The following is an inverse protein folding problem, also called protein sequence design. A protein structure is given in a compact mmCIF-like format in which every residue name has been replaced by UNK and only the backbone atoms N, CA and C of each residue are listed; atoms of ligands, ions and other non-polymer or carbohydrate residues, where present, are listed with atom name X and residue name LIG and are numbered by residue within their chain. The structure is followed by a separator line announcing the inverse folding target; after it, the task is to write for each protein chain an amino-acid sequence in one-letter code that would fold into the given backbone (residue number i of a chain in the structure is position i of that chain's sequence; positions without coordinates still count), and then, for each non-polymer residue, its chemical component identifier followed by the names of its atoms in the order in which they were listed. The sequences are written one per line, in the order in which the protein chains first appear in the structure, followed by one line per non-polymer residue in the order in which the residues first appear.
data_IF_688552960582
#
_entry.id   IF_688552960582
#
_cell.length_a   1.000
_cell.length_b   1.000
_cell.length_c   1.000
_cell.angle_alpha   90.00
_cell.angle_beta   90.00
_cell.angle_gamma   90.00
#
_symmetry.space_group_name_H-M   'P 1'
#
loop_
_entity.id
_entity.type
_entity.pdbx_description
1 polymer ?
#
# COMPACT_ATOMS: atom_id res chain seq x y z
N UNK A 1 0.45 -8.42 -26.51
CA UNK A 1 -0.41 -7.49 -25.95
C UNK A 1 -0.83 -7.95 -25.08
N UNK A 2 -0.61 -7.40 -23.75
CA UNK A 2 -1.08 -7.62 -22.37
C UNK A 2 -2.36 -8.35 -22.05
N UNK A 3 -2.34 -9.50 -21.47
CA UNK A 3 -3.87 -9.67 -21.37
C UNK A 3 -4.28 -9.81 -20.31
N UNK A 4 -5.08 -8.50 -20.01
CA UNK A 4 -5.68 -7.78 -18.58
C UNK A 4 -7.01 -8.90 -18.39
N UNK A 5 -7.01 -9.69 -17.38
CA UNK A 5 -8.33 -9.95 -16.40
C UNK A 5 -8.21 -9.02 -15.00
N UNK A 6 -9.62 -8.59 -15.52
CA UNK A 6 -10.81 -7.79 -14.72
C UNK A 6 -10.76 -9.25 -13.79
N UNK A 7 -10.59 -8.70 -12.09
CA UNK A 7 -10.88 -9.68 -10.64
C UNK A 7 -11.65 -9.33 -10.12
N UNK A 8 -12.73 -9.38 -9.58
CA UNK A 8 -13.53 -8.96 -8.66
C UNK A 8 -13.94 -9.41 -7.58
N UNK A 9 -14.04 -8.91 -6.55
CA UNK A 9 -14.16 -9.45 -5.39
C UNK A 9 -15.02 -8.64 -4.05
N UNK A 10 -15.63 -9.54 -3.70
CA UNK A 10 -16.46 -8.78 -2.72
C UNK A 10 -15.63 -9.26 -1.29
N UNK A 11 -15.40 -7.81 -0.27
CA UNK A 11 -15.09 -8.03 1.36
C UNK A 11 -16.48 -7.83 2.21
N UNK A 12 -16.37 -8.82 3.28
CA UNK A 12 -17.05 -8.44 4.04
C UNK A 12 -16.18 -8.16 5.26
N UNK A 13 -16.78 -7.28 6.24
CA UNK A 13 -15.80 -7.12 7.77
C UNK A 13 -16.64 -7.93 8.52
N UNK A 14 -16.01 -8.97 9.32
CA UNK A 14 -16.43 -9.55 10.26
C UNK A 14 -16.36 -8.96 11.53
N UNK A 15 -15.64 -7.90 11.94
CA UNK A 15 -15.79 -6.71 12.99
C UNK A 15 -16.42 -5.59 12.29
N UNK A 16 -16.90 -4.54 13.16
CA UNK A 16 -16.63 -3.00 12.63
C UNK A 16 -15.42 -2.13 12.46
N UNK A 17 -15.52 -1.98 11.46
CA UNK A 17 -13.96 -1.73 10.65
C UNK A 17 -14.45 -0.16 10.71
N UNK A 18 -12.85 0.56 11.32
CA UNK A 18 -12.63 2.12 11.32
C UNK A 18 -11.22 2.34 10.66
N UNK A 19 -11.85 3.23 9.39
CA UNK A 19 -10.94 3.92 8.72
C UNK A 19 -10.96 5.48 8.44
N UNK A 20 -9.68 5.83 9.10
CA UNK A 20 -9.27 7.14 9.28
C UNK A 20 -9.59 8.15 8.31
N UNK A 21 -9.98 9.65 8.31
CA UNK A 21 -9.56 10.76 7.27
C UNK A 21 -8.95 11.59 7.11
N UNK A 22 -7.72 10.76 7.84
CA UNK A 22 -6.39 11.02 7.89
C UNK A 22 -5.99 12.77 8.11
N UNK A 23 -6.47 13.15 9.11
CA UNK A 23 -6.44 14.45 9.71
C UNK A 23 -7.15 15.87 8.70
N UNK A 24 -7.44 15.56 7.43
CA UNK A 24 -7.88 16.27 6.19
C UNK A 24 -9.20 16.43 6.69
N UNK A 25 -10.00 16.37 7.72
CA UNK A 25 -11.46 16.62 7.82
C UNK A 25 -11.72 16.71 9.42
N UNK A 26 -11.85 18.33 9.68
CA UNK A 26 -12.78 18.56 10.93
C UNK A 26 -13.97 18.01 11.40
N UNK A 27 -14.20 16.88 11.52
CA UNK A 27 -15.58 15.81 11.58
C UNK A 27 -16.45 16.68 12.79
N UNK A 28 -17.71 16.10 12.45
CA UNK A 28 -18.63 16.55 13.59
C UNK A 28 -18.62 15.65 14.84
N UNK A 29 -17.36 14.86 14.49
CA UNK A 29 -17.38 13.98 15.61
C UNK A 29 -15.80 13.33 15.60
N UNK A 30 -14.92 13.47 16.73
CA UNK A 30 -13.16 13.53 16.73
C UNK A 30 -12.77 12.59 15.28
N UNK A 31 -12.86 11.18 15.73
CA UNK A 31 -12.58 10.08 14.75
C UNK A 31 -13.23 9.65 13.76
N UNK A 32 -13.71 10.56 13.11
CA UNK A 32 -14.33 10.62 11.55
C UNK A 32 -13.81 9.64 10.48
N UNK A 33 -14.58 8.49 9.82
CA UNK A 33 -13.90 7.62 8.76
C UNK A 33 -14.62 8.32 7.38
N UNK A 34 -13.31 7.27 6.79
CA UNK A 34 -13.30 7.96 5.17
C UNK A 34 -14.90 7.52 4.83
N UNK A 35 -15.29 8.70 4.12
CA UNK A 35 -16.48 8.68 3.06
C UNK A 35 -15.93 9.56 1.70
N UNK A 36 -16.99 8.58 0.84
CA UNK A 36 -16.58 9.39 -0.51
C UNK A 36 -17.91 10.77 -0.25
N UNK A 37 -17.13 11.72 -1.04
CA UNK A 37 -17.36 13.17 -0.96
C UNK A 37 -18.87 13.44 -1.64
N UNK A 38 -19.24 13.05 -2.76
CA UNK A 38 -20.93 13.34 -2.76
C UNK A 38 -21.81 12.75 -2.11
N UNK A 39 -21.96 11.35 -2.24
CA UNK A 39 -22.55 10.39 -1.79
C UNK A 39 -22.28 10.33 0.22
N UNK A 40 -21.53 10.78 0.56
CA UNK A 40 -21.15 10.00 2.41
C UNK A 40 -21.13 9.11 2.28
N UNK A 41 -21.22 8.15 2.08
CA UNK A 41 -21.12 6.57 2.00
C UNK A 41 -19.89 6.47 2.18
N UNK A 42 -19.72 5.27 3.45
CA UNK A 42 -18.35 5.04 3.90
C UNK A 42 -17.84 4.24 2.48
N UNK A 43 -16.10 4.50 2.33
CA UNK A 43 -15.22 3.55 1.55
C UNK A 43 -14.36 3.24 2.23
N UNK A 44 -13.56 2.25 1.77
CA UNK A 44 -12.28 1.31 2.29
C UNK A 44 -11.07 2.12 0.67
N UNK A 45 -10.22 3.00 1.08
CA UNK A 45 -9.47 3.40 0.15
C UNK A 45 -8.35 2.21 0.01
N UNK A 46 -8.24 1.90 -1.57
CA UNK A 46 -7.16 0.98 -1.87
C UNK A 46 -5.82 1.10 -1.30
N UNK A 47 -5.39 2.32 -1.08
CA UNK A 47 -4.04 3.04 -0.36
C UNK A 47 -4.14 2.24 1.28
N UNK A 48 -5.41 2.15 1.93
CA UNK A 48 -5.62 1.24 3.17
C UNK A 48 -5.06 -0.30 2.66
N UNK A 49 -6.02 -0.91 2.38
CA UNK A 49 -5.96 -2.20 2.12
C UNK A 49 -4.37 -2.71 1.07
N UNK A 50 -3.77 -1.65 0.34
CA UNK A 50 -2.71 -1.94 -0.38
C UNK A 50 -1.48 -2.06 1.59
N UNK A 51 -1.54 -1.12 2.28
CA UNK A 51 -1.04 -0.59 3.53
C UNK A 51 -0.92 -2.02 4.62
N UNK A 52 -2.13 -2.76 4.72
CA UNK A 52 -2.70 -3.46 5.00
C UNK A 52 -1.99 -4.80 4.60
N UNK A 53 -1.97 -4.86 3.42
CA UNK A 53 -1.89 -6.23 3.35
C UNK A 53 -0.12 -6.43 3.05
N UNK A 54 0.29 -5.13 2.46
CA UNK A 54 1.53 -4.81 2.57
C UNK A 54 2.09 -4.95 3.56
N UNK A 55 2.09 -5.05 4.58
CA UNK A 55 2.72 -4.97 6.48
C UNK A 55 2.54 -6.27 7.22
N UNK A 56 0.74 -7.20 6.32
CA UNK A 56 0.84 -8.20 6.77
C UNK A 56 1.95 -9.31 6.06
N UNK A 57 2.08 -9.10 4.78
CA UNK A 57 3.13 -10.12 3.93
C UNK A 57 4.34 -9.91 4.23
N UNK A 58 5.07 -8.67 4.74
CA UNK A 58 6.37 -8.16 5.52
C UNK A 58 6.21 -9.34 6.56
N UNK A 59 5.34 -8.92 7.62
CA UNK A 59 5.60 -9.75 8.37
C UNK A 59 5.79 -11.30 8.79
N UNK A 60 5.10 -12.08 7.82
CA UNK A 60 4.93 -13.44 7.26
C UNK A 60 6.41 -14.05 6.91
N UNK A 61 7.03 -12.76 5.80
CA UNK A 61 7.86 -13.45 4.95
C UNK A 61 8.87 -12.89 5.78
N UNK A 62 8.73 -12.45 6.96
CA UNK A 62 10.00 -11.91 8.35
C UNK A 62 11.04 -11.06 7.82
N UNK A 63 9.86 -9.84 6.75
CA UNK A 63 11.41 -8.64 5.71
C UNK A 63 10.32 -7.49 6.46
N UNK A 64 9.91 -7.22 7.53
CA UNK A 64 9.73 -5.71 8.52
C UNK A 64 10.18 -4.53 7.22
N UNK A 65 10.83 -4.54 7.22
CA UNK A 65 11.72 -3.92 6.40
C UNK A 65 11.11 -3.13 5.29
N UNK A 66 10.31 -4.09 4.28
CA UNK A 66 9.59 -4.25 2.88
C UNK A 66 8.44 -3.34 3.40
N UNK A 67 8.20 -3.06 4.31
CA UNK A 67 6.69 -2.69 4.61
C UNK A 67 6.73 -1.14 5.02
N UNK A 68 8.01 -0.67 5.12
CA UNK A 68 8.04 0.79 5.26
C UNK A 68 7.98 2.05 3.84
N UNK A 69 7.86 3.15 4.00
CA UNK A 69 7.85 4.13 3.06
C UNK A 69 8.92 3.81 2.40
N UNK A 70 10.29 3.62 2.26
CA UNK A 70 11.24 3.62 1.58
C UNK A 70 12.34 2.27 2.24
N UNK A 71 12.64 1.26 0.96
CA UNK A 71 13.17 0.33 1.09
C UNK A 71 14.53 0.21 0.75
N UNK A 72 15.66 1.02 1.56
CA UNK A 72 16.84 1.50 1.75
C UNK A 72 17.62 0.44 2.44
N UNK A 73 16.86 0.04 3.34
CA UNK A 73 17.56 -0.94 4.54
C UNK A 73 17.25 -3.12 3.96
N UNK A 74 16.43 -2.62 2.46
CA UNK A 74 16.16 -4.25 2.30
C UNK A 74 17.56 -4.56 1.15
N UNK A 75 18.11 -5.52 1.54
CA UNK A 75 19.21 -5.96 1.01
C UNK A 75 18.61 -7.09 -0.38
N UNK A 76 18.89 -6.03 -1.31
CA UNK A 76 18.46 -6.96 -2.88
C UNK A 76 16.72 -7.40 -3.13
N UNK A 77 16.16 -5.85 -3.21
CA UNK A 77 14.74 -5.76 -3.04
C UNK A 77 13.83 -5.99 -4.21
N UNK A 78 14.71 -6.69 -5.45
CA UNK A 78 14.43 -7.47 -6.50
C UNK A 78 14.01 -8.56 -6.26
N UNK A 79 14.81 -9.08 -5.36
CA UNK A 79 14.58 -10.76 -4.93
C UNK A 79 13.51 -10.91 -3.31
N UNK A 80 13.22 -9.67 -2.76
CA UNK A 80 11.93 -9.88 -1.52
C UNK A 80 11.06 -9.93 -2.59
N UNK A 81 10.03 -10.83 -2.12
CA UNK A 81 8.82 -11.48 -2.38
C UNK A 81 7.46 -10.42 -2.63
N UNK A 82 8.11 -9.13 -1.08
CA UNK A 82 6.92 -8.51 -0.44
C UNK A 82 7.35 -6.83 -1.53
N UNK A 83 8.60 -6.74 -1.32
CA UNK A 83 9.10 -5.93 -2.98
C UNK A 83 8.62 -6.21 -4.11
N UNK A 84 8.54 -7.19 -4.46
CA UNK A 84 7.96 -7.55 -6.08
C UNK A 84 6.97 -7.35 -6.26
N UNK A 85 5.84 -7.91 -4.87
CA UNK A 85 4.36 -8.03 -5.60
C UNK A 85 4.04 -6.09 -5.12
N UNK A 86 4.40 -5.49 -4.44
CA UNK A 86 4.09 -4.41 -3.75
C UNK A 86 4.81 -2.86 -4.16
N UNK A 87 5.79 -3.69 -4.93
CA UNK A 87 6.84 -1.96 -5.24
C UNK A 87 7.85 -1.59 -4.18
N UNK A 88 8.76 -0.94 -5.06
CA UNK A 88 9.80 -0.99 -4.13
C UNK A 88 10.62 0.68 -4.74
N UNK A 89 11.21 1.47 -4.15
CA UNK A 89 11.61 2.56 -4.48
C UNK A 89 13.25 2.17 -4.38
N UNK A 90 14.11 2.38 -5.81
CA UNK A 90 15.49 1.87 -5.46
C UNK A 90 15.92 3.60 -6.09
N UNK A 91 17.17 4.03 -4.63
CA UNK A 91 17.75 5.57 -4.69
C UNK A 91 19.60 4.90 -4.80
N UNK A 92 20.16 5.59 -6.06
CA UNK A 92 21.06 5.36 -6.46
C UNK A 92 21.92 6.14 -6.25
N UNK A 93 22.98 6.07 -5.11
CA UNK A 93 23.90 7.37 -5.05
C UNK A 93 24.93 6.89 -5.70
N UNK A 94 25.22 7.95 -6.15
CA UNK A 94 26.30 8.14 -7.84
C UNK A 94 26.53 9.41 -8.29
N UNK A 95 26.74 9.81 -7.60
CA UNK A 95 26.95 11.46 -8.54
C UNK A 95 25.39 12.36 -7.56
N UNK A 96 26.36 13.69 -8.07
CA UNK A 96 25.28 14.59 -7.22
C UNK A 96 24.25 14.92 -7.77
N UNK A 97 23.55 14.06 -8.40
CA UNK A 97 22.09 13.89 -8.55
C UNK A 97 21.21 12.76 -7.67
N UNK A 98 20.95 12.76 -6.54
CA UNK A 98 20.08 11.99 -6.52
C UNK A 98 18.75 11.34 -7.58
N UNK A 99 19.01 10.44 -7.98
CA UNK A 99 18.54 9.65 -9.00
C UNK A 99 17.56 8.52 -8.15
N UNK A 100 16.14 8.64 -7.92
CA UNK A 100 15.39 7.57 -7.35
C UNK A 100 14.94 6.88 -8.81
N UNK A 101 14.61 5.50 -8.87
CA UNK A 101 14.00 4.54 -9.45
C UNK A 101 12.93 3.58 -8.97
N UNK A 102 11.53 4.59 -9.25
CA UNK A 102 10.23 3.54 -8.94
C UNK A 102 9.91 2.63 -9.78
N UNK A 103 9.78 1.71 -8.67
CA UNK A 103 9.66 -0.25 -9.65
C UNK A 103 7.96 0.00 -8.93
N UNK A 104 6.90 -0.59 -10.15
CA UNK A 104 5.87 -0.87 -9.59
C UNK A 104 5.97 -2.52 -9.20
N UNK A 105 5.03 -2.73 -8.14
CA UNK A 105 4.89 -4.38 -8.07
C UNK A 105 3.46 -4.98 -9.26
N UNK A 106 4.51 -5.66 -9.16
CA UNK A 106 3.40 -6.83 -10.30
C UNK A 106 2.84 -8.05 -9.32
N UNK A 107 1.66 -8.60 -9.99
CA UNK A 107 0.89 -9.92 -9.42
C UNK A 107 0.36 -10.88 -10.09
N UNK A 108 0.81 -11.76 -10.27
CA UNK A 108 0.53 -12.69 -10.79
C UNK A 108 -1.23 -13.25 -10.09
N UNK A 109 -2.31 -12.69 -10.55
CA UNK A 109 -3.34 -13.86 -9.49
C UNK A 109 -4.24 -13.78 -11.00
#
# INVERSE_FOLDING_TARGET
MATYKRQHYLLMTTDPVHIGTGGYRLGRVDNSIVREPGTRIPKIPGTSLHGAARSYAAQLYETPEAAGQSQDKVANPDQNPVCYTFGYIKRNQGGDEEKATAYSGVVNI
#
